data_IF_366719066526
#
_entry.id   IF_366719066526
#
_cell.length_a   1.000
_cell.length_b   1.000
_cell.length_c   1.000
_cell.angle_alpha   90.00
_cell.angle_beta   90.00
_cell.angle_gamma   90.00
#
_symmetry.space_group_name_H-M   'P 1'
#
loop_
_entity.id
_entity.type
_entity.pdbx_description
1 polymer ?
#
# COMPACT_ATOMS: atom_id res chain seq x y z
N UNK A 1 -9.23 -6.86 -15.60
CA UNK A 1 -8.17 -7.30 -15.74
C UNK A 1 -7.39 -7.96 -14.41
N UNK A 2 -7.07 -9.18 -14.00
CA UNK A 2 -6.30 -9.54 -12.99
C UNK A 2 -5.23 -9.20 -12.26
N UNK A 3 -4.76 -8.97 -11.24
CA UNK A 3 -3.37 -8.70 -10.32
C UNK A 3 -2.54 -9.25 -10.93
N UNK A 4 -2.69 -10.46 -11.13
CA UNK A 4 -1.97 -11.70 -11.40
C UNK A 4 -1.20 -11.60 -12.84
N UNK A 5 -2.45 -11.30 -13.57
CA UNK A 5 -1.86 -10.83 -15.04
C UNK A 5 -0.92 -9.43 -15.32
N UNK A 6 -1.36 -8.71 -14.59
CA UNK A 6 -0.47 -6.85 -14.88
C UNK A 6 0.42 -6.74 -13.98
N UNK A 7 0.53 -7.66 -13.08
CA UNK A 7 1.80 -7.02 -12.09
C UNK A 7 2.73 -8.43 -12.18
N UNK A 8 3.89 -8.33 -12.98
CA UNK A 8 4.33 -9.58 -13.58
C UNK A 8 4.97 -10.11 -12.06
N UNK A 9 5.88 -9.13 -11.16
CA UNK A 9 6.66 -9.35 -9.80
C UNK A 9 5.41 -10.16 -8.72
N UNK A 10 4.17 -9.56 -8.80
CA UNK A 10 2.96 -10.34 -8.00
C UNK A 10 3.07 -12.04 -8.78
N UNK A 11 2.84 -11.89 -10.35
CA UNK A 11 2.65 -13.33 -10.65
C UNK A 11 3.89 -14.43 -10.53
N UNK A 12 5.17 -13.93 -10.33
CA UNK A 12 6.37 -14.27 -9.74
C UNK A 12 5.92 -14.64 -8.39
N UNK A 13 5.59 -13.79 -7.31
CA UNK A 13 5.76 -14.20 -5.94
C UNK A 13 4.12 -15.32 -5.34
N UNK A 14 3.33 -15.46 -7.02
CA UNK A 14 2.78 -16.39 -6.59
C UNK A 14 2.60 -17.71 -6.85
N UNK A 15 3.97 -17.71 -8.20
CA UNK A 15 4.16 -19.01 -8.92
C UNK A 15 3.01 -19.24 -9.45
N UNK A 16 2.28 -21.10 -9.33
CA UNK A 16 1.35 -21.52 -9.83
C UNK A 16 0.12 -21.33 -9.28
N UNK A 17 0.32 -20.87 -7.99
CA UNK A 17 -1.08 -20.46 -7.45
C UNK A 17 -2.15 -19.37 -8.26
N UNK A 18 -2.96 -19.41 -7.68
CA UNK A 18 -4.33 -18.12 -8.33
C UNK A 18 -4.34 -17.38 -7.18
N UNK A 19 -4.15 -16.38 -7.33
CA UNK A 19 -4.56 -15.15 -6.23
C UNK A 19 -6.07 -14.83 -5.88
N UNK A 20 -5.85 -15.30 -4.36
CA UNK A 20 -7.33 -15.20 -3.49
C UNK A 20 -7.79 -13.48 -3.88
N UNK A 21 -6.89 -12.52 -4.15
CA UNK A 21 -7.37 -10.80 -4.61
C UNK A 21 -8.19 -11.32 -5.83
N UNK A 22 -7.91 -11.97 -6.58
CA UNK A 22 -8.62 -11.73 -7.87
C UNK A 22 -9.59 -12.45 -8.11
N UNK A 23 -9.64 -13.93 -6.70
CA UNK A 23 -10.94 -15.02 -7.17
C UNK A 23 -11.69 -14.51 -6.08
N UNK A 24 -11.28 -13.82 -4.96
CA UNK A 24 -12.22 -14.09 -3.99
C UNK A 24 -12.62 -12.79 -4.14
N UNK A 25 -11.92 -11.78 -3.35
CA UNK A 25 -11.47 -9.91 -3.33
C UNK A 25 -12.14 -9.23 -4.79
N UNK A 26 -12.62 -9.48 -5.63
CA UNK A 26 -12.42 -9.03 -7.04
C UNK A 26 -12.55 -7.16 -6.98
N UNK A 27 -13.21 -6.83 -5.97
CA UNK A 27 -13.61 -5.40 -5.86
C UNK A 27 -12.42 -4.17 -5.14
N UNK A 28 -11.41 -5.62 -4.26
CA UNK A 28 -10.12 -4.86 -3.70
C UNK A 28 -8.93 -5.23 -4.62
N UNK A 29 -9.45 -6.06 -5.77
CA UNK A 29 -8.22 -6.51 -6.56
C UNK A 29 -8.38 -5.33 -8.06
N UNK A 30 -9.36 -4.92 -8.39
CA UNK A 30 -9.68 -3.56 -8.85
C UNK A 30 -9.49 -2.76 -8.56
N UNK A 31 -9.57 -1.98 -7.22
CA UNK A 31 -9.19 -1.04 -6.15
C UNK A 31 -7.54 -0.91 -6.41
N UNK A 32 -7.03 -1.96 -5.90
CA UNK A 32 -5.22 -2.27 -6.25
C UNK A 32 -5.05 -1.92 -7.38
N UNK A 33 -5.84 -2.42 -8.75
CA UNK A 33 -5.40 -2.25 -10.00
C UNK A 33 -5.30 -0.83 -10.42
N UNK A 34 -6.53 -0.26 -9.55
CA UNK A 34 -6.66 1.29 -10.27
C UNK A 34 -5.70 2.85 -9.90
N UNK A 35 -5.04 2.21 -8.72
CA UNK A 35 -3.89 3.14 -7.97
C UNK A 35 -2.73 2.67 -8.54
N UNK A 36 -2.62 1.59 -8.75
CA UNK A 36 -1.20 0.82 -9.30
C UNK A 36 -0.12 1.36 -9.96
N UNK A 37 1.07 2.49 -9.13
CA UNK A 37 1.74 3.54 -9.96
C UNK A 37 1.47 4.76 -9.23
N UNK A 38 0.46 4.75 -8.53
CA UNK A 38 0.22 6.39 -7.43
C UNK A 38 0.09 6.40 -6.45
N UNK A 39 0.15 7.53 -5.35
CA UNK A 39 0.46 7.49 -4.28
C UNK A 39 -0.76 7.26 -3.69
N UNK A 40 -2.04 6.91 -4.11
CA UNK A 40 -3.20 7.07 -3.60
C UNK A 40 -3.34 4.92 -3.44
N UNK A 41 -2.61 4.33 -3.97
CA UNK A 41 -1.92 2.70 -3.69
C UNK A 41 -2.53 2.57 -2.61
N UNK A 42 -1.40 3.85 -1.74
CA UNK A 42 -0.99 3.21 -0.09
C UNK A 42 -1.93 3.82 0.50
N UNK A 43 -3.05 4.45 0.33
CA UNK A 43 -4.14 5.06 1.22
C UNK A 43 -5.11 3.73 1.12
N UNK A 44 -5.25 3.21 -0.76
CA UNK A 44 -6.26 2.13 -0.74
C UNK A 44 -5.03 0.78 0.35
N UNK A 45 -4.26 0.50 0.42
CA UNK A 45 -3.74 -0.46 1.12
C UNK A 45 -3.87 0.35 2.61
N UNK A 46 -3.75 0.83 3.65
CA UNK A 46 -3.81 1.22 4.89
C UNK A 46 -5.36 0.96 5.23
N UNK A 47 -6.50 1.59 4.35
CA UNK A 47 -7.70 1.30 4.27
C UNK A 47 -8.10 0.22 4.54
N UNK A 48 -7.35 -0.99 3.53
CA UNK A 48 -7.73 -2.46 3.77
C UNK A 48 -7.38 -3.10 4.73
N UNK A 49 -5.82 -2.47 5.67
CA UNK A 49 -5.44 -3.23 6.67
C UNK A 49 -6.07 -2.63 8.23
N UNK A 50 -6.65 -1.50 8.19
CA UNK A 50 -7.05 -1.06 9.49
C UNK A 50 -8.09 -1.39 9.86
N UNK A 51 -8.02 -2.42 10.29
CA UNK A 51 -9.76 -3.01 10.92
C UNK A 51 -9.84 -1.85 11.97
N UNK A 52 -10.98 -0.81 11.58
CA UNK A 52 -11.79 -0.42 13.00
C UNK A 52 -12.81 -1.17 13.32
N UNK A 53 -12.36 -1.38 14.95
CA UNK A 53 -12.57 -1.85 15.92
C UNK A 53 -14.07 -1.97 15.77
N UNK A 54 -14.97 -0.89 15.22
CA UNK A 54 -16.33 -0.47 15.91
C UNK A 54 -17.28 -1.43 14.88
N UNK A 55 -16.89 -1.88 13.54
CA UNK A 55 -17.94 -2.21 12.48
C UNK A 55 -18.10 -3.18 12.69
N UNK A 56 -17.96 -4.63 13.07
CA UNK A 56 -18.22 -5.76 12.66
C UNK A 56 -17.45 -6.24 11.75
N UNK A 57 -16.27 -5.63 11.31
CA UNK A 57 -15.36 -6.50 9.86
C UNK A 57 -14.90 -7.34 10.17
N UNK A 58 -15.26 -8.65 10.06
CA UNK A 58 -13.94 -9.87 10.02
C UNK A 58 -12.58 -9.25 9.12
N UNK A 59 -11.82 -9.39 10.26
CA UNK A 59 -10.45 -9.22 8.83
C UNK A 59 -10.09 -10.06 7.65
N UNK A 60 -8.98 -10.10 6.86
CA UNK A 60 -9.08 -10.38 5.82
C UNK A 60 -8.22 -11.74 6.68
N UNK A 61 -8.24 -13.15 5.95
CA UNK A 61 -7.69 -13.98 6.62
C UNK A 61 -5.98 -13.76 5.93
N UNK A 62 -5.09 -15.02 6.08
CA UNK A 62 -3.67 -14.70 6.64
C UNK A 62 -3.21 -14.62 4.68
N UNK A 63 -3.39 -15.55 4.08
CA UNK A 63 -3.32 -15.42 2.82
C UNK A 63 -3.73 -14.15 2.33
N UNK A 64 -4.65 -14.28 2.08
CA UNK A 64 -5.10 -12.42 1.66
C UNK A 64 -4.48 -11.46 2.08
N UNK A 65 -4.06 -11.11 3.64
CA UNK A 65 -3.07 -10.30 4.26
C UNK A 65 -1.60 -10.56 3.67
N UNK A 66 -0.76 -11.98 3.00
CA UNK A 66 0.13 -11.90 2.75
C UNK A 66 0.16 -11.32 1.09
N UNK A 67 -0.38 -12.03 0.65
CA UNK A 67 -0.65 -10.94 -0.60
C UNK A 67 -0.77 -9.45 -0.90
N UNK A 68 -1.85 -8.71 0.01
CA UNK A 68 -1.63 -7.67 0.07
C UNK A 68 -0.17 -6.90 0.66
N UNK A 69 0.65 -8.04 1.61
CA UNK A 69 1.71 -7.22 1.97
C UNK A 69 2.95 -7.46 1.50
N UNK A 70 2.64 -8.29 0.29
CA UNK A 70 3.42 -8.28 -0.98
C UNK A 70 3.05 -6.98 -2.16
N UNK A 71 1.85 -7.05 -2.57
CA UNK A 71 1.95 -6.33 -3.26
C UNK A 71 2.58 -4.96 -2.85
N UNK A 72 2.63 -4.55 -1.69
CA UNK A 72 2.93 -3.45 -1.13
C UNK A 72 4.39 -3.32 -1.17
N UNK A 73 5.08 -4.57 -0.84
CA UNK A 73 6.97 -4.43 -0.86
C UNK A 73 7.01 -4.20 -2.73
N UNK A 74 6.34 -5.47 -3.36
CA UNK A 74 6.88 -4.39 -5.17
C UNK A 74 6.04 -3.46 -5.36
N UNK A 75 5.25 -2.79 -4.98
CA UNK A 75 5.34 -1.84 -4.93
C UNK A 75 6.12 -0.25 -4.97
N UNK A 76 6.43 -0.73 -3.67
CA UNK A 76 7.92 0.15 -2.72
C UNK A 76 9.35 0.07 -3.56
N UNK A 77 9.10 -0.84 -4.34
CA UNK A 77 10.76 -1.09 -4.77
C UNK A 77 10.32 -0.50 -6.51
N UNK A 78 8.89 -0.78 -6.83
CA UNK A 78 8.83 -0.50 -8.44
C UNK A 78 8.65 1.10 -8.68
N UNK A 79 8.08 1.74 -6.85
CA UNK A 79 8.61 2.72 -7.03
C UNK A 79 8.81 3.62 -5.50
N UNK A 80 9.73 3.44 -5.54
CA UNK A 80 10.48 4.26 -4.35
C UNK A 80 10.38 5.59 -3.55
N UNK A 81 10.07 5.97 -5.24
CA UNK A 81 9.58 7.69 -4.51
C UNK A 81 8.29 8.04 -3.81
N UNK A 82 7.40 6.98 -4.09
CA UNK A 82 5.97 7.12 -3.93
C UNK A 82 5.46 7.51 -1.92
N UNK A 83 6.69 6.35 -1.53
CA UNK A 83 6.44 5.87 -0.11
C UNK A 83 6.72 7.58 0.75
N UNK A 84 7.97 7.71 0.27
CA UNK A 84 8.42 9.39 0.79
C UNK A 84 7.08 10.70 0.59
N UNK A 85 6.57 10.38 -0.13
CA UNK A 85 5.11 11.36 -0.46
C UNK A 85 4.25 11.82 0.58
N UNK A 86 4.19 10.39 1.38
CA UNK A 86 3.33 9.82 2.04
C UNK A 86 3.72 10.48 3.92
N UNK A 87 5.31 10.57 4.04
CA UNK A 87 5.60 10.50 5.07
C UNK A 87 5.57 11.75 5.49
N UNK A 88 5.64 12.49 3.95
CA UNK A 88 5.78 14.15 4.68
C UNK A 88 4.74 14.86 5.17
N UNK A 89 3.45 14.21 4.83
CA UNK A 89 2.15 14.59 4.87
C UNK A 89 1.76 14.23 6.66
N UNK A 90 2.77 13.29 7.51
CA UNK A 90 2.29 12.86 8.50
C UNK A 90 3.56 12.97 9.66
N UNK A 91 4.90 14.31 9.01
CA UNK A 91 5.42 15.06 10.03
C UNK A 91 4.68 15.52 11.03
N UNK A 92 4.65 15.64 12.23
CA UNK A 92 4.54 16.83 13.05
C UNK A 92 5.32 17.90 12.85
N UNK A 93 5.04 18.83 12.27
CA UNK A 93 5.50 20.41 12.09
C UNK A 93 6.32 20.25 13.55
N UNK A 94 7.41 20.19 13.18
CA UNK A 94 9.18 20.39 14.32
C UNK A 94 9.94 20.34 13.12
N UNK A 95 9.60 21.88 12.41
CA UNK A 95 11.05 22.49 11.35
C UNK A 95 11.00 23.73 12.45
N UNK A 96 11.77 23.49 13.37
CA UNK A 96 12.26 24.68 14.42
C UNK A 96 13.41 25.17 13.46
N UNK A 97 13.38 26.32 12.83
CA UNK A 97 14.12 26.78 12.60
C UNK A 97 14.80 27.53 13.30
N UNK A 98 15.89 27.42 13.71
CA UNK A 98 16.43 28.56 14.56
C UNK A 98 18.32 29.19 13.85
N UNK A 99 17.71 30.01 12.64
CA UNK A 99 19.21 30.66 12.16
C UNK A 99 18.77 31.62 12.94
N UNK A 100 19.48 32.18 13.84
CA UNK A 100 19.78 33.35 14.13
C UNK A 100 21.34 33.41 14.41
N UNK A 101 22.16 33.82 13.82
CA UNK A 101 23.23 34.58 13.20
C UNK A 101 24.02 35.97 13.57
N UNK A 102 24.42 36.35 15.26
CA UNK A 102 25.16 37.33 15.04
C UNK A 102 24.50 38.21 16.04
N UNK A 103 25.86 39.21 16.69
CA UNK A 103 25.51 40.23 17.43
C UNK A 103 25.23 40.30 18.95
N UNK A 104 25.99 39.98 20.25
CA UNK A 104 27.40 41.16 20.27
C UNK A 104 28.46 40.20 20.96
#
# INVERSE_FOLDING_TARGET
MSLKKSIKEFATFLGDKESLLDTNYKRVAEMIQLHWGYKEFYQCIHKLLVVERDQGRQGFPLEVLQEIYALQEIHQKAFPGLKSLMDDGLAPASRARNNSTMMI
#
